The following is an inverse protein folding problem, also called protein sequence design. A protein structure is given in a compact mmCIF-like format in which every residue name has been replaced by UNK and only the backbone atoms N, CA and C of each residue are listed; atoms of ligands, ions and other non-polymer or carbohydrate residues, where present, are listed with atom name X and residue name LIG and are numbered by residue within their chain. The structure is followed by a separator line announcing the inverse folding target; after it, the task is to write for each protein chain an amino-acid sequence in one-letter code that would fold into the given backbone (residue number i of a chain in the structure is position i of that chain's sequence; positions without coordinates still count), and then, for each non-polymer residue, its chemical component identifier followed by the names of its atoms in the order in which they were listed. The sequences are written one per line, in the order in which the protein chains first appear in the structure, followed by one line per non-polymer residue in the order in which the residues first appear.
data_IF_731750726749
#
_entry.id   IF_731750726749
#
_cell.length_a   1.000
_cell.length_b   1.000
_cell.length_c   1.000
_cell.angle_alpha   90.00
_cell.angle_beta   90.00
_cell.angle_gamma   90.00
#
_symmetry.space_group_name_H-M   'P 1'
#
loop_
_entity.id
_entity.type
_entity.pdbx_description
1 polymer ?
#
# COMPACT_ATOMS: atom_id res chain seq x y z
N UNK A 1 -1.58 3.99 -15.33
CA UNK A 1 -0.17 4.56 -16.17
C UNK A 1 0.47 3.34 -17.23
N UNK A 2 1.22 4.03 -18.07
CA UNK A 2 2.06 3.15 -18.80
C UNK A 2 3.35 2.45 -18.17
N UNK A 3 3.65 1.68 -18.14
CA UNK A 3 4.12 0.69 -17.57
C UNK A 3 5.98 1.11 -18.44
N UNK A 4 6.74 0.84 -17.62
CA UNK A 4 8.37 1.12 -17.70
C UNK A 4 8.96 2.27 -17.22
N UNK A 5 10.25 2.69 -17.36
CA UNK A 5 10.79 3.29 -16.43
C UNK A 5 10.88 4.65 -16.92
N UNK A 6 10.69 5.87 -15.92
CA UNK A 6 10.45 7.02 -15.87
C UNK A 6 11.39 8.07 -16.02
N UNK A 7 11.58 9.31 -16.38
CA UNK A 7 13.02 10.07 -16.66
C UNK A 7 13.22 10.96 -15.31
N UNK A 8 11.90 10.66 -14.65
CA UNK A 8 11.67 11.31 -13.34
C UNK A 8 12.55 10.32 -12.32
N UNK A 9 12.74 8.59 -12.75
CA UNK A 9 13.00 8.07 -11.54
C UNK A 9 14.57 7.70 -11.03
N UNK A 10 14.95 7.72 -10.15
CA UNK A 10 16.12 7.91 -9.65
C UNK A 10 17.21 6.97 -10.10
N UNK A 11 18.45 7.05 -9.37
CA UNK A 11 18.77 6.03 -10.03
C UNK A 11 18.84 4.66 -8.87
N UNK A 12 18.31 4.95 -8.04
CA UNK A 12 17.50 3.07 -7.53
C UNK A 12 16.75 2.69 -8.34
N UNK A 13 16.07 3.29 -9.08
CA UNK A 13 14.92 2.58 -9.96
C UNK A 13 15.48 1.04 -11.08
N UNK A 14 16.34 1.15 -11.22
CA UNK A 14 16.75 0.14 -11.48
C UNK A 14 16.56 -0.99 -10.60
N UNK A 15 16.97 -1.11 -9.48
CA UNK A 15 17.38 -1.93 -8.38
C UNK A 15 15.80 -2.16 -7.63
N UNK A 16 15.63 -1.22 -7.03
CA UNK A 16 14.04 -1.38 -6.41
C UNK A 16 12.36 -1.36 -7.34
N UNK A 17 12.50 -1.17 -8.43
CA UNK A 17 11.12 -0.44 -9.47
C UNK A 17 10.68 -1.69 -10.30
N UNK A 18 11.22 -2.75 -10.48
CA UNK A 18 11.11 -3.84 -11.66
C UNK A 18 9.01 -4.34 -10.90
N UNK A 19 8.77 -4.69 -10.18
CA UNK A 19 7.15 -4.01 -9.73
C UNK A 19 6.39 -2.90 -10.69
N UNK A 20 7.20 -1.76 -10.03
CA UNK A 20 6.85 -0.44 -10.32
C UNK A 20 6.40 -0.16 -12.12
N UNK A 21 7.54 -0.48 -12.63
CA UNK A 21 7.94 -0.66 -14.12
C UNK A 21 6.79 -1.52 -14.70
N UNK A 22 6.51 -3.11 -14.38
CA UNK A 22 5.74 -3.54 -14.63
C UNK A 22 3.96 -3.33 -14.76
N UNK A 23 4.25 -2.35 -13.35
CA UNK A 23 2.73 -1.88 -13.38
C UNK A 23 1.86 -1.32 -14.36
N UNK A 24 0.54 -1.24 -14.41
CA UNK A 24 -0.08 -0.52 -15.26
C UNK A 24 -1.21 -0.14 -14.70
N UNK A 25 -1.66 0.15 -13.23
CA UNK A 25 -2.20 0.40 -11.80
C UNK A 25 -2.58 -0.14 -10.92
N UNK A 26 -2.88 -0.02 -9.86
CA UNK A 26 -3.34 -1.23 -9.20
C UNK A 26 -3.57 -1.85 -9.10
N UNK A 27 -2.52 -2.80 -8.49
CA UNK A 27 -3.53 -4.73 -8.43
C UNK A 27 -5.00 -4.57 -7.67
N UNK A 28 -6.00 -5.62 -8.04
CA UNK A 28 -6.85 -5.51 -6.91
C UNK A 28 -6.74 -5.99 -5.65
N UNK A 29 -7.80 -5.66 -4.60
CA UNK A 29 -7.61 -6.02 -3.89
C UNK A 29 -7.50 -7.86 -3.74
N UNK A 30 -6.47 -8.26 -2.93
CA UNK A 30 -6.68 -9.74 -2.73
C UNK A 30 -6.56 -9.35 -1.05
N UNK A 31 -7.36 -10.59 -0.85
CA UNK A 31 -7.58 -11.19 1.10
C UNK A 31 -5.78 -11.26 1.36
N UNK A 32 -5.64 -11.16 2.69
CA UNK A 32 -4.65 -11.83 3.04
C UNK A 32 -5.26 -13.04 4.07
N UNK A 33 -4.77 -14.20 3.76
CA UNK A 33 -4.28 -15.58 4.65
C UNK A 33 -3.83 -14.87 5.80
N UNK A 34 -3.98 -15.88 7.02
CA UNK A 34 -3.09 -15.98 8.10
C UNK A 34 -3.99 -15.47 8.91
N UNK A 35 -3.44 -15.60 10.75
CA UNK A 35 -3.39 -14.75 12.16
C UNK A 35 -2.41 -13.81 12.16
N UNK A 36 -2.64 -12.68 13.26
CA UNK A 36 -1.92 -11.57 13.56
C UNK A 36 -0.95 -12.03 14.60
N UNK A 37 0.29 -12.40 14.49
CA UNK A 37 1.07 -12.57 15.67
C UNK A 37 0.28 -11.48 17.15
N UNK A 38 -0.12 -12.75 18.19
CA UNK A 38 -0.22 -11.97 19.55
C UNK A 38 0.45 -10.92 20.23
N UNK A 39 1.33 -10.60 19.90
CA UNK A 39 2.38 -9.09 20.22
C UNK A 39 1.94 -7.90 19.31
N UNK A 40 1.21 -7.99 18.14
CA UNK A 40 0.72 -7.03 17.35
C UNK A 40 -0.56 -6.77 17.90
N UNK A 41 -1.12 -7.21 18.47
CA UNK A 41 -2.73 -7.30 18.81
C UNK A 41 -2.84 -5.52 19.11
N UNK A 42 -1.78 -5.28 20.05
CA UNK A 42 -1.66 -3.93 20.66
C UNK A 42 -1.85 -2.94 19.39
N UNK A 43 -0.91 -3.05 18.68
CA UNK A 43 -0.88 -2.32 17.64
C UNK A 43 -2.31 -2.35 16.74
N UNK A 44 -2.40 -3.09 16.38
CA UNK A 44 -4.13 -4.01 15.55
C UNK A 44 -4.77 -2.55 16.30
N UNK A 45 -5.38 -2.91 17.80
CA UNK A 45 -6.53 -1.71 18.26
C UNK A 45 -6.03 -0.05 18.16
N UNK A 46 -4.79 0.04 18.61
CA UNK A 46 -4.05 1.73 18.26
C UNK A 46 -4.35 1.77 16.98
N UNK A 47 -3.92 1.52 15.56
CA UNK A 47 -3.89 1.98 14.45
C UNK A 47 -5.74 1.66 13.75
N UNK A 48 -6.46 0.72 14.24
CA UNK A 48 -7.73 0.55 13.97
C UNK A 48 -8.83 1.77 14.61
N UNK A 49 -8.24 2.65 15.75
CA UNK A 49 -8.71 3.64 16.05
C UNK A 49 -8.33 4.71 15.56
N UNK A 50 -7.43 5.35 15.13
CA UNK A 50 -7.32 6.39 14.57
C UNK A 50 -7.21 6.22 12.75
N UNK A 51 -7.48 4.66 12.08
CA UNK A 51 -8.11 4.91 11.23
C UNK A 51 -9.88 5.01 10.54
N UNK A 52 -10.78 4.27 11.97
CA UNK A 52 -11.63 4.89 11.83
C UNK A 52 -11.93 6.22 11.95
N UNK A 53 -11.38 6.87 12.67
CA UNK A 53 -11.25 8.82 12.89
C UNK A 53 -11.27 9.08 11.07
N UNK A 54 -9.59 8.95 10.58
CA UNK A 54 -9.56 8.87 9.04
C UNK A 54 -10.31 8.55 8.19
N UNK A 55 -11.44 7.53 8.37
CA UNK A 55 -12.53 7.04 7.49
C UNK A 55 -13.42 7.98 7.06
N UNK A 56 -13.73 8.70 8.41
CA UNK A 56 -14.98 9.06 8.51
C UNK A 56 -14.82 10.56 8.08
N UNK A 57 -13.41 11.18 8.07
CA UNK A 57 -12.96 12.19 7.01
C UNK A 57 -13.00 12.31 5.55
N UNK A 58 -12.82 10.86 5.26
CA UNK A 58 -12.46 10.35 3.89
C UNK A 58 -13.34 11.43 2.56
N UNK A 59 -12.38 11.73 1.56
CA UNK A 59 -13.28 12.42 0.43
C UNK A 59 -14.34 11.24 0.37
N UNK A 60 -15.85 11.77 0.22
CA UNK A 60 -16.88 11.40 -0.40
C UNK A 60 -17.04 12.33 -1.51
N UNK A 61 -17.12 11.42 -2.91
CA UNK A 61 -17.41 11.56 -3.84
C UNK A 61 -19.28 11.59 -4.70
#
# INVERSE_FOLDING_TARGET
WDPGPRSCDGLWGKFWYDSVWKSSGFSPQSPKEGELSEHLHSVLEESKMIYQELREMRIRT
#
